data_IF_488899392371
#
_entry.id   IF_488899392371
#
_cell.length_a   1.000
_cell.length_b   1.000
_cell.length_c   1.000
_cell.angle_alpha   90.00
_cell.angle_beta   90.00
_cell.angle_gamma   90.00
#
_symmetry.space_group_name_H-M   'P 1'
#
loop_
_entity.id
_entity.type
_entity.pdbx_description
1 polymer ?
#
# COMPACT_ATOMS: atom_id res chain seq x y z
N UNK A 1 36.50 18.13 53.88
CA UNK A 1 35.97 19.36 53.04
C UNK A 1 36.99 18.49 51.68
N UNK A 2 36.24 18.67 50.37
CA UNK A 2 35.50 17.93 49.42
C UNK A 2 36.56 18.04 48.07
N UNK A 3 36.36 16.45 47.11
CA UNK A 3 35.16 17.42 45.54
C UNK A 3 34.31 16.36 45.46
N UNK A 4 33.34 17.31 45.24
CA UNK A 4 31.81 16.35 44.24
C UNK A 4 32.39 16.68 42.90
N UNK A 5 32.67 15.36 42.00
CA UNK A 5 32.39 15.89 40.74
C UNK A 5 31.42 16.05 40.33
N UNK A 6 30.54 17.04 40.00
CA UNK A 6 29.80 17.14 39.12
C UNK A 6 30.22 17.00 37.88
N UNK A 7 30.54 15.64 37.29
CA UNK A 7 30.39 15.88 35.60
C UNK A 7 29.28 16.02 35.06
N UNK A 8 29.18 17.42 34.70
CA UNK A 8 28.28 17.75 34.21
C UNK A 8 27.41 16.80 32.87
N UNK A 9 26.52 16.58 32.39
CA UNK A 9 25.33 15.82 31.56
C UNK A 9 25.69 17.03 30.33
N UNK A 10 25.90 16.23 29.53
CA UNK A 10 26.45 16.12 28.49
C UNK A 10 24.54 17.16 27.73
N UNK A 11 24.46 18.41 27.94
CA UNK A 11 23.40 18.90 27.39
C UNK A 11 23.08 18.59 26.07
N UNK A 12 22.75 16.90 25.68
CA UNK A 12 22.29 16.75 24.43
C UNK A 12 20.94 17.72 24.13
N UNK A 13 21.48 18.59 22.73
CA UNK A 13 20.25 19.33 21.95
C UNK A 13 18.43 18.35 21.82
N UNK A 14 17.91 18.35 23.21
CA UNK A 14 16.58 17.80 22.97
C UNK A 14 15.47 18.73 22.55
N UNK A 15 15.36 18.21 21.37
CA UNK A 15 14.39 19.11 20.90
C UNK A 15 13.11 18.84 21.41
N UNK A 16 11.97 20.10 20.92
CA UNK A 16 10.29 19.60 21.69
C UNK A 16 9.74 19.48 20.62
N UNK A 17 9.23 18.63 20.01
CA UNK A 17 8.20 18.37 18.76
C UNK A 17 6.86 19.58 18.96
N UNK A 18 6.56 20.47 18.45
CA UNK A 18 5.45 21.31 18.73
C UNK A 18 3.93 20.12 18.50
N UNK A 19 4.24 18.88 17.70
CA UNK A 19 2.59 18.38 16.76
C UNK A 19 2.56 17.65 18.25
N UNK A 20 3.77 17.01 18.44
CA UNK A 20 3.64 15.79 19.58
C UNK A 20 3.59 15.81 21.01
N UNK A 21 4.67 17.22 20.79
CA UNK A 21 5.12 17.38 22.53
C UNK A 21 6.00 16.37 23.13
N UNK A 22 6.19 15.63 22.56
CA UNK A 22 7.95 14.47 22.55
C UNK A 22 9.23 15.18 22.41
N UNK A 23 10.27 14.88 23.46
CA UNK A 23 11.15 15.73 23.45
C UNK A 23 12.02 14.64 22.75
N UNK A 24 12.64 14.68 21.62
CA UNK A 24 13.38 13.92 20.77
C UNK A 24 15.18 14.63 20.37
N UNK A 25 15.93 13.72 20.32
CA UNK A 25 17.73 13.87 20.13
C UNK A 25 17.66 14.31 18.69
N UNK A 26 17.03 13.78 17.37
CA UNK A 26 16.75 14.38 16.23
C UNK A 26 15.97 15.06 15.99
N UNK A 27 15.73 16.34 15.21
CA UNK A 27 14.44 16.87 14.29
C UNK A 27 14.59 17.90 13.68
N UNK A 28 13.57 18.26 13.14
CA UNK A 28 13.44 19.16 12.54
C UNK A 28 13.26 20.78 12.14
N UNK A 29 13.81 21.85 12.39
CA UNK A 29 13.71 23.14 12.82
C UNK A 29 13.28 24.48 11.80
N UNK A 30 12.50 24.75 12.23
CA UNK A 30 12.23 26.18 11.08
C UNK A 30 12.71 27.10 11.41
N UNK A 31 13.87 27.74 10.64
CA UNK A 31 13.94 28.95 10.98
C UNK A 31 13.62 29.91 10.79
N UNK A 32 12.19 30.05 9.98
CA UNK A 32 11.47 31.06 9.53
C UNK A 32 9.95 31.27 10.96
N UNK A 33 9.86 30.40 11.68
CA UNK A 33 9.13 30.07 12.84
C UNK A 33 9.61 30.45 13.84
N UNK A 34 9.12 31.11 15.25
CA UNK A 34 9.89 31.15 16.20
C UNK A 34 9.35 29.75 17.37
N UNK A 35 10.55 28.90 17.10
CA UNK A 35 10.08 27.84 18.22
C UNK A 35 9.17 26.56 17.65
N UNK A 36 9.57 26.45 15.67
CA UNK A 36 8.75 25.55 15.72
C UNK A 36 9.79 24.57 15.11
N UNK A 37 9.44 23.31 16.54
CA UNK A 37 10.12 21.57 15.85
C UNK A 37 9.55 20.65 15.85
N UNK A 38 9.95 20.08 14.65
CA UNK A 38 9.21 18.85 14.63
C UNK A 38 10.03 17.38 14.39
N UNK A 39 9.49 16.68 15.67
CA UNK A 39 10.46 14.97 14.94
C UNK A 39 10.15 14.57 13.87
N UNK A 40 11.19 13.69 13.73
CA UNK A 40 11.28 12.62 12.00
C UNK A 40 9.76 12.24 11.76
N UNK A 41 9.03 11.56 12.70
CA UNK A 41 7.69 10.98 12.36
C UNK A 41 7.36 12.22 11.99
N UNK A 42 6.97 13.51 12.47
CA UNK A 42 5.97 14.76 12.89
C UNK A 42 6.53 15.63 11.09
N UNK A 43 7.53 15.74 10.89
CA UNK A 43 7.71 15.74 9.70
C UNK A 43 7.45 15.01 8.28
N UNK A 44 7.64 13.90 8.45
CA UNK A 44 6.86 12.69 7.51
C UNK A 44 5.68 12.57 6.98
N UNK A 45 4.71 12.89 8.32
CA UNK A 45 3.50 12.90 8.14
C UNK A 45 2.79 13.62 8.32
N UNK A 46 3.04 15.23 8.45
CA UNK A 46 2.28 16.38 8.74
C UNK A 46 3.13 17.60 7.84
N UNK A 47 4.41 17.52 7.77
CA UNK A 47 5.31 18.31 6.73
C UNK A 47 5.02 19.73 7.47
N UNK A 48 5.64 20.61 6.75
CA UNK A 48 5.35 22.23 7.61
C UNK A 48 5.77 22.91 6.22
N UNK A 49 4.95 24.06 6.26
CA UNK A 49 4.87 24.87 4.98
C UNK A 49 6.31 26.04 4.31
N UNK A 50 7.35 26.18 5.60
CA UNK A 50 8.63 26.57 5.19
C UNK A 50 9.44 25.24 5.58
N UNK A 51 10.62 25.62 4.83
CA UNK A 51 11.96 24.74 4.64
C UNK A 51 12.38 25.01 6.29
N UNK A 52 12.75 23.58 6.49
CA UNK A 52 13.04 23.20 7.61
C UNK A 52 14.71 22.53 7.74
N UNK A 53 15.17 22.80 8.31
CA UNK A 53 16.95 22.49 8.56
C UNK A 53 16.64 20.86 9.83
N UNK A 54 17.39 20.04 9.15
CA UNK A 54 17.67 18.79 9.64
C UNK A 54 18.50 19.39 11.31
N UNK A 55 18.24 19.11 12.64
CA UNK A 55 18.89 19.29 13.83
C UNK A 55 19.15 18.33 14.28
N UNK A 56 20.45 18.12 14.92
CA UNK A 56 20.73 16.83 16.44
C UNK A 56 21.89 15.64 15.56
N UNK A 57 22.61 16.27 14.75
CA UNK A 57 24.28 15.81 14.26
C UNK A 57 24.98 15.61 15.19
N UNK A 58 24.87 14.77 15.69
CA UNK A 58 26.44 14.51 16.31
C UNK A 58 27.31 13.82 14.65
N UNK A 59 28.78 13.69 15.02
CA UNK A 59 29.32 13.60 13.53
C UNK A 59 29.05 12.35 13.35
N UNK A 60 29.53 11.93 11.55
CA UNK A 60 30.05 10.79 10.81
C UNK A 60 28.81 9.97 10.52
N UNK A 61 28.17 10.49 9.68
CA UNK A 61 27.74 9.23 8.37
C UNK A 61 27.71 10.09 7.26
N UNK A 62 28.85 10.60 6.71
CA UNK A 62 29.49 10.87 5.18
C UNK A 62 30.65 10.34 4.89
N UNK A 63 30.02 9.55 3.52
CA UNK A 63 31.09 8.79 2.87
C UNK A 63 31.41 7.25 3.65
N UNK A 64 30.94 6.13 3.30
CA UNK A 64 31.95 5.77 2.00
C UNK A 64 31.21 4.74 0.63
N UNK A 65 30.78 5.10 0.00
CA UNK A 65 31.42 3.86 -0.97
C UNK A 65 32.56 2.97 -1.27
N UNK A 66 32.40 2.03 -1.95
CA UNK A 66 33.98 0.57 -2.47
C UNK A 66 34.09 -0.22 -1.56
N UNK A 67 34.35 -1.63 -2.22
CA UNK A 67 35.11 -2.45 -2.02
C UNK A 67 34.71 -3.80 -1.08
N UNK A 68 34.53 -5.12 -2.33
CA UNK A 68 34.64 -6.17 -1.57
C UNK A 68 35.94 -6.33 -1.11
N UNK A 69 36.01 -7.72 0.21
CA UNK A 69 36.37 -9.17 0.30
C UNK A 69 36.26 -9.38 1.66
N UNK A 70 36.09 -10.95 1.37
CA UNK A 70 36.37 -11.81 2.76
C UNK A 70 36.97 -11.13 3.98
N UNK A 71 35.93 -12.18 5.14
CA UNK A 71 36.57 -13.00 5.28
C UNK A 71 35.63 -13.64 6.19
N UNK A 72 35.45 -14.81 6.33
CA UNK A 72 34.55 -16.08 7.22
C UNK A 72 35.44 -16.50 8.46
N UNK A 73 34.64 -16.41 9.60
CA UNK A 73 35.45 -16.42 11.15
C UNK A 73 34.25 -17.56 11.80
N UNK A 74 33.97 -18.62 11.73
CA UNK A 74 33.84 -20.30 12.70
C UNK A 74 32.18 -20.10 13.29
N UNK A 75 31.83 -20.66 13.21
CA UNK A 75 30.75 -21.10 13.68
C UNK A 75 30.09 -21.41 14.91
N UNK A 76 29.06 -20.70 15.97
CA UNK A 76 28.54 -21.47 16.99
C UNK A 76 26.77 -21.29 17.06
N UNK A 77 26.28 -22.54 16.54
CA UNK A 77 24.62 -22.16 16.68
C UNK A 77 24.60 -22.60 18.19
N UNK A 78 23.66 -21.84 18.80
CA UNK A 78 22.68 -22.53 19.51
C UNK A 78 21.37 -22.48 18.72
N UNK A 79 20.14 -23.27 18.65
CA UNK A 79 18.84 -23.17 18.16
C UNK A 79 18.12 -23.04 19.60
N UNK A 80 17.10 -21.99 19.37
CA UNK A 80 15.92 -21.52 20.66
C UNK A 80 16.13 -20.15 21.33
N UNK A 81 15.24 -18.83 20.92
CA UNK A 81 14.20 -18.94 20.88
C UNK A 81 13.83 -18.22 20.27
N UNK A 82 12.90 -18.07 19.03
CA UNK A 82 11.83 -17.15 18.43
C UNK A 82 11.11 -16.18 19.96
N UNK A 83 10.75 -15.34 19.59
CA UNK A 83 9.45 -14.48 19.99
C UNK A 83 10.05 -12.77 20.48
N UNK A 84 8.88 -12.21 19.72
CA UNK A 84 8.14 -10.64 20.05
C UNK A 84 9.73 -9.59 19.83
N UNK A 85 9.44 -8.34 19.46
CA UNK A 85 7.95 -7.94 18.32
C UNK A 85 7.92 -8.47 17.47
N UNK A 86 6.73 -9.49 17.37
CA UNK A 86 5.87 -9.06 15.73
C UNK A 86 5.69 -7.88 15.70
N UNK A 87 5.38 -7.57 14.37
CA UNK A 87 4.57 -6.54 14.03
C UNK A 87 3.04 -6.47 14.46
N UNK A 88 2.98 -6.48 15.51
CA UNK A 88 1.36 -6.89 15.78
C UNK A 88 0.23 -6.36 15.25
N UNK A 89 -0.22 -6.97 13.84
CA UNK A 89 -1.22 -5.97 13.06
C UNK A 89 -2.26 -6.19 13.90
N UNK A 90 -2.01 -4.50 14.38
CA UNK A 90 -3.22 -4.50 15.58
C UNK A 90 -4.32 -3.81 14.49
N UNK A 91 -5.86 -3.92 14.03
CA UNK A 91 -6.92 -3.84 13.95
C UNK A 91 -7.49 -2.44 14.77
N UNK A 92 -8.05 -1.64 14.37
CA UNK A 92 -8.70 -0.62 14.82
C UNK A 92 -10.35 -0.98 14.88
N UNK A 93 -11.01 -1.13 15.24
CA UNK A 93 -12.18 -1.77 15.07
C UNK A 93 -13.01 -0.26 14.56
N UNK A 94 -13.70 -0.14 13.59
CA UNK A 94 -14.66 0.98 13.26
C UNK A 94 -15.76 1.48 14.09
N UNK A 95 -16.64 0.28 14.83
CA UNK A 95 -17.47 0.63 15.29
C UNK A 95 -16.94 1.03 16.93
N UNK A 96 -16.33 0.44 17.69
CA UNK A 96 -15.75 0.78 19.21
C UNK A 96 -14.86 1.90 19.19
N UNK A 97 -13.94 1.76 17.82
CA UNK A 97 -12.40 2.51 17.95
C UNK A 97 -11.48 2.06 18.63
N UNK A 98 -12.10 0.52 19.28
CA UNK A 98 -10.77 -0.31 20.02
C UNK A 98 -9.43 -0.64 18.74
N UNK A 99 -8.80 -0.38 19.71
CA UNK A 99 -7.15 -1.54 18.81
C UNK A 99 -7.56 -2.73 19.29
N UNK A 100 -7.59 -3.88 18.36
CA UNK A 100 -7.63 -4.92 18.88
C UNK A 100 -6.18 -6.00 17.92
N UNK A 101 -6.06 -6.94 18.59
CA UNK A 101 -4.76 -7.86 17.84
C UNK A 101 -5.61 -8.64 16.93
N UNK A 102 -6.54 -9.16 17.53
CA UNK A 102 -7.66 -10.23 16.52
C UNK A 102 -9.09 -9.38 16.24
N UNK A 103 -9.55 -9.74 14.93
CA UNK A 103 -10.72 -9.04 14.44
C UNK A 103 -11.09 -9.52 13.11
N UNK A 104 -11.77 -9.26 12.55
CA UNK A 104 -12.41 -9.14 11.11
C UNK A 104 -12.63 -8.19 10.52
N UNK A 105 -12.44 -8.34 9.26
CA UNK A 105 -12.02 -7.68 8.10
C UNK A 105 -12.90 -7.92 7.09
N UNK A 106 -13.76 -6.72 6.38
CA UNK A 106 -14.46 -6.87 5.51
C UNK A 106 -13.86 -6.79 4.21
N UNK A 107 -13.64 -7.69 2.96
CA UNK A 107 -12.63 -6.55 1.89
C UNK A 107 -13.62 -6.34 0.87
N UNK A 108 -14.81 -6.32 1.37
CA UNK A 108 -16.11 -5.67 0.78
C UNK A 108 -15.87 -4.03 1.09
N UNK A 109 -15.51 -3.67 2.16
CA UNK A 109 -15.59 -2.53 2.77
C UNK A 109 -14.28 -1.90 3.36
N UNK A 110 -13.94 -0.49 2.71
CA UNK A 110 -12.94 0.22 2.69
C UNK A 110 -12.59 0.33 4.52
N UNK A 111 -11.47 -0.35 4.55
CA UNK A 111 -11.37 -0.25 5.94
C UNK A 111 -12.32 -0.04 6.97
N UNK A 112 -13.28 -1.34 7.03
CA UNK A 112 -14.05 -1.52 7.78
C UNK A 112 -13.82 -3.13 8.85
N UNK A 113 -12.93 -2.54 10.23
CA UNK A 113 -12.14 -3.70 10.67
C UNK A 113 -13.63 -3.54 11.73
N UNK A 114 -13.66 -4.63 12.48
CA UNK A 114 -14.75 -5.10 13.66
C UNK A 114 -13.91 -5.96 14.53
N UNK A 115 -14.20 -5.56 15.73
CA UNK A 115 -13.21 -6.20 16.91
C UNK A 115 -14.42 -7.47 16.96
N UNK A 116 -13.91 -8.65 17.53
CA UNK A 116 -14.84 -10.37 17.66
C UNK A 116 -15.92 -9.65 18.37
N UNK A 117 -16.41 -9.23 19.07
CA UNK A 117 -17.60 -8.23 20.52
C UNK A 117 -18.41 -7.50 19.45
N UNK A 118 -18.12 -6.93 18.50
CA UNK A 118 -18.60 -5.90 17.56
C UNK A 118 -19.57 -6.73 16.42
N UNK A 119 -18.78 -7.90 15.81
CA UNK A 119 -18.98 -8.80 14.61
C UNK A 119 -19.98 -9.93 15.21
N UNK A 120 -20.18 -9.98 16.62
CA UNK A 120 -20.79 -10.91 17.14
C UNK A 120 -22.03 -10.51 17.49
N UNK A 121 -21.92 -8.80 18.15
CA UNK A 121 -23.34 -8.46 18.45
C UNK A 121 -24.30 -7.68 16.92
N UNK A 122 -23.00 -7.06 16.28
CA UNK A 122 -23.73 -6.06 15.26
C UNK A 122 -23.92 -6.72 13.88
N UNK A 123 -22.80 -7.59 13.81
CA UNK A 123 -22.71 -7.89 12.54
C UNK A 123 -22.40 -7.10 11.47
N UNK A 124 -22.24 -7.97 9.76
CA UNK A 124 -21.77 -7.50 8.44
C UNK A 124 -22.51 -7.83 7.48
N UNK A 125 -23.35 -7.04 6.98
CA UNK A 125 -23.82 -7.50 5.11
C UNK A 125 -22.81 -8.24 4.31
N UNK A 126 -21.42 -7.89 4.65
CA UNK A 126 -21.16 -8.76 3.65
C UNK A 126 -19.70 -9.68 4.52
N UNK A 127 -19.24 -10.70 3.73
CA UNK A 127 -18.84 -11.93 4.81
C UNK A 127 -17.30 -11.01 4.68
N UNK A 128 -16.86 -11.07 6.31
CA UNK A 128 -15.88 -10.63 6.55
C UNK A 128 -14.52 -11.53 6.51
N UNK A 129 -13.15 -11.36 6.57
CA UNK A 129 -12.18 -12.47 6.76
C UNK A 129 -11.58 -11.91 8.55
N UNK A 130 -11.78 -13.26 9.08
CA UNK A 130 -11.18 -13.22 10.55
C UNK A 130 -9.30 -12.72 10.15
N UNK A 131 -9.11 -11.67 10.94
CA UNK A 131 -7.46 -10.98 10.66
C UNK A 131 -6.90 -11.19 12.27
N UNK A 132 -5.64 -11.91 12.24
CA UNK A 132 -4.95 -11.94 13.59
C UNK A 132 -4.28 -13.27 13.65
N UNK A 133 -2.89 -12.75 13.92
CA UNK A 133 -1.85 -13.62 13.68
C UNK A 133 -1.78 -14.58 15.43
N UNK A 134 -2.26 -15.73 15.60
CA UNK A 134 -1.49 -16.66 16.49
C UNK A 134 -1.00 -17.98 16.40
N UNK A 135 -0.50 -18.83 15.59
CA UNK A 135 -0.32 -19.72 15.41
C UNK A 135 -0.65 -20.51 16.27
N UNK A 136 -1.49 -21.46 16.24
CA UNK A 136 -2.23 -22.85 16.88
C UNK A 136 -2.11 -22.67 18.51
N UNK A 137 -3.48 -22.40 18.52
CA UNK A 137 -4.22 -23.31 19.85
C UNK A 137 -5.56 -23.27 19.50
N UNK A 138 -5.97 -24.64 18.89
CA UNK A 138 -7.33 -25.14 18.78
C UNK A 138 -7.67 -25.97 20.33
N UNK A 139 -8.70 -25.25 21.20
CA UNK A 139 -9.53 -25.73 22.17
C UNK A 139 -10.97 -25.40 22.40
N UNK A 140 -11.54 -25.86 21.21
CA UNK A 140 -13.00 -26.68 21.87
C UNK A 140 -13.41 -25.63 22.70
N UNK A 141 -14.95 -25.18 22.15
CA UNK A 141 -16.11 -25.32 23.35
C UNK A 141 -17.23 -24.60 22.11
N UNK A 142 -18.57 -25.00 21.06
CA UNK A 142 -18.44 -26.26 21.30
C UNK A 142 -19.72 -26.23 20.00
N UNK A 143 -20.53 -27.00 19.36
CA UNK A 143 -21.63 -27.34 18.59
C UNK A 143 -22.26 -27.14 17.15
N UNK A 144 -21.72 -27.66 16.22
CA UNK A 144 -22.75 -28.22 15.43
C UNK A 144 -23.59 -27.46 14.54
N UNK A 145 -23.34 -27.11 13.43
CA UNK A 145 -23.64 -28.13 12.16
C UNK A 145 -22.66 -27.51 10.72
N UNK A 146 -22.06 -28.72 10.32
CA UNK A 146 -20.96 -28.42 9.04
C UNK A 146 -21.86 -27.74 7.63
N UNK A 147 -20.51 -27.35 6.57
CA UNK A 147 -20.80 -27.53 5.75
C UNK A 147 -18.80 -27.21 5.20
N UNK A 148 -18.68 -28.14 4.47
CA UNK A 148 -17.01 -28.36 3.96
C UNK A 148 -16.99 -27.36 2.98
N UNK A 149 -16.22 -26.41 3.38
CA UNK A 149 -16.02 -25.65 1.98
C UNK A 149 -14.18 -25.03 2.28
N UNK A 150 -13.55 -25.94 1.70
CA UNK A 150 -12.26 -25.55 1.15
C UNK A 150 -11.20 -24.41 1.42
N UNK A 151 -10.84 -23.98 2.33
CA UNK A 151 -9.45 -22.95 2.49
C UNK A 151 -8.61 -22.77 1.52
N UNK A 152 -9.09 -22.72 0.30
CA UNK A 152 -7.60 -22.52 -0.95
C UNK A 152 -6.58 -21.52 -0.18
N UNK A 153 -5.65 -22.07 -0.45
CA UNK A 153 -4.29 -21.08 -0.34
C UNK A 153 -4.62 -20.13 -1.43
N UNK A 154 -5.29 -18.89 -1.30
CA UNK A 154 -5.20 -17.91 -2.27
C UNK A 154 -3.93 -17.68 -3.01
N UNK A 155 -3.56 -18.29 -4.05
CA UNK A 155 -2.16 -18.03 -5.52
C UNK A 155 -2.08 -16.24 -5.30
N UNK A 156 -1.19 -15.54 -5.24
CA UNK A 156 -1.10 -14.25 -5.50
C UNK A 156 -1.56 -13.47 -6.82
N UNK A 157 -0.92 -14.66 -7.92
CA UNK A 157 -1.24 -14.10 -8.99
C UNK A 157 -2.65 -14.20 -9.50
N UNK A 158 -3.46 -14.91 -8.74
CA UNK A 158 -5.04 -15.17 -8.65
C UNK A 158 -5.29 -13.88 -8.03
N UNK A 159 -5.20 -13.39 -6.95
CA UNK A 159 -5.51 -12.28 -6.29
C UNK A 159 -5.63 -11.07 -7.32
N UNK A 160 -3.83 -10.82 -7.61
CA UNK A 160 -4.41 -9.80 -8.77
C UNK A 160 -4.80 -10.00 -9.90
N UNK A 161 -4.89 -10.85 -10.63
CA UNK A 161 -6.06 -11.12 -11.65
C UNK A 161 -7.43 -10.74 -11.48
N UNK A 162 -7.76 -10.84 -9.96
CA UNK A 162 -9.30 -10.37 -9.47
C UNK A 162 -9.20 -8.78 -9.55
N UNK A 163 -7.82 -8.39 -8.92
CA UNK A 163 -8.09 -6.79 -8.47
C UNK A 163 -8.43 -5.82 -9.85
N UNK A 164 -7.41 -6.51 -10.87
CA UNK A 164 -7.42 -6.00 -12.22
C UNK A 164 -8.81 -6.20 -12.77
N UNK A 165 -9.46 -7.15 -12.97
CA UNK A 165 -11.26 -7.23 -13.48
C UNK A 165 -11.76 -6.59 -12.40
N UNK A 166 -11.98 -6.29 -10.98
CA UNK A 166 -12.25 -5.27 -10.32
C UNK A 166 -12.37 -3.94 -10.65
N UNK A 167 -11.36 -3.90 -11.46
CA UNK A 167 -11.09 -2.26 -11.64
C UNK A 167 -11.70 -1.85 -13.17
N UNK A 168 -11.54 -2.94 -13.95
CA UNK A 168 -12.45 -2.89 -15.68
C UNK A 168 -13.58 -2.92 -15.21
N UNK A 169 -14.17 -3.63 -13.89
CA UNK A 169 -15.94 -3.20 -13.81
C UNK A 169 -16.08 -2.05 -13.73
N UNK A 170 -15.41 -1.58 -12.75
CA UNK A 170 -15.88 -0.27 -12.26
C UNK A 170 -15.76 1.08 -13.26
N UNK A 171 -14.49 0.75 -14.39
CA UNK A 171 -14.36 1.65 -15.07
C UNK A 171 -15.32 1.75 -16.54
N UNK A 172 -15.69 -0.08 -16.43
CA UNK A 172 -16.96 0.19 -17.41
C UNK A 172 -18.01 0.55 -17.07
N UNK A 173 -18.18 0.41 -16.03
CA UNK A 173 -19.51 1.12 -14.85
C UNK A 173 -19.52 3.00 -14.99
N UNK A 174 -18.34 3.41 -14.80
CA UNK A 174 -18.02 4.55 -14.55
C UNK A 174 -18.51 5.17 -16.07
N UNK A 175 -18.35 4.47 -16.95
CA UNK A 175 -17.93 4.78 -18.22
C UNK A 175 -19.56 5.36 -19.13
N UNK A 176 -20.39 3.92 -18.73
CA UNK A 176 -21.86 4.04 -18.90
C UNK A 176 -23.26 4.64 -17.76
N UNK A 177 -22.30 4.83 -16.60
CA UNK A 177 -23.22 5.46 -15.45
C UNK A 177 -23.44 6.79 -15.37
N UNK A 178 -24.96 7.57 -15.99
CA UNK A 178 -25.20 8.57 -15.64
C UNK A 178 -25.19 9.70 -14.19
N UNK A 179 -25.14 8.81 -13.48
CA UNK A 179 -25.65 9.42 -12.40
C UNK A 179 -24.38 9.66 -11.73
N UNK A 180 -24.15 11.41 -11.51
CA UNK A 180 -23.04 12.19 -10.82
C UNK A 180 -23.07 11.59 -9.94
N UNK A 181 -23.74 11.17 -8.94
CA UNK A 181 -23.59 11.63 -7.28
C UNK A 181 -24.06 10.03 -7.27
N UNK A 182 -23.36 8.78 -8.44
CA UNK A 182 -23.41 7.69 -8.08
C UNK A 182 -22.65 6.72 -6.37
N UNK A 183 -23.16 6.13 -5.62
CA UNK A 183 -23.43 5.94 -4.63
C UNK A 183 -21.75 4.69 -4.01
N UNK A 184 -21.80 4.25 -5.56
CA UNK A 184 -20.11 3.27 -5.45
C UNK A 184 -18.90 4.66 -5.45
N UNK A 185 -18.03 3.99 -4.58
CA UNK A 185 -16.67 4.92 -4.46
C UNK A 185 -15.85 5.00 -5.62
N UNK A 186 -15.90 3.80 -5.92
CA UNK A 186 -15.62 2.98 -7.11
C UNK A 186 -15.62 3.81 -8.36
N UNK A 187 -17.00 4.09 -8.22
CA UNK A 187 -17.44 4.75 -10.02
C UNK A 187 -17.40 6.38 -9.77
N UNK A 188 -17.36 6.86 -8.98
CA UNK A 188 -17.10 8.10 -8.50
C UNK A 188 -15.36 8.43 -9.38
N UNK A 189 -14.65 7.49 -8.00
CA UNK A 189 -13.14 7.54 -8.38
C UNK A 189 -13.28 7.46 -10.14
N UNK A 190 -13.46 6.60 -10.68
CA UNK A 190 -13.21 6.29 -11.97
C UNK A 190 -13.71 7.00 -12.99
N UNK A 191 -14.89 7.73 -12.77
CA UNK A 191 -15.30 9.26 -13.44
C UNK A 191 -14.02 10.06 -13.29
N UNK A 192 -13.86 10.56 -12.71
CA UNK A 192 -12.60 11.72 -11.85
C UNK A 192 -11.65 11.35 -13.02
N UNK A 193 -10.87 10.29 -12.92
CA UNK A 193 -9.77 9.74 -13.61
C UNK A 193 -10.43 9.97 -15.35
N UNK A 194 -11.95 9.17 -15.50
CA UNK A 194 -11.82 9.62 -16.90
C UNK A 194 -11.79 11.20 -17.45
N UNK A 195 -12.45 11.78 -16.42
CA UNK A 195 -12.81 13.30 -16.80
C UNK A 195 -10.82 13.60 -16.95
N UNK A 196 -10.61 13.49 -16.07
CA UNK A 196 -8.58 13.87 -15.93
C UNK A 196 -8.43 13.26 -17.70
N UNK A 197 -8.35 12.30 -17.68
CA UNK A 197 -7.75 12.17 -19.31
C UNK A 197 -8.48 12.58 -20.02
N UNK A 198 -9.58 12.78 -20.31
CA UNK A 198 -10.39 13.94 -21.70
C UNK A 198 -9.40 14.80 -21.42
N UNK A 199 -9.10 16.07 -20.67
CA UNK A 199 -8.46 17.11 -20.40
C UNK A 199 -7.07 17.19 -20.19
N UNK A 200 -6.63 15.91 -19.77
CA UNK A 200 -5.32 16.24 -19.40
C UNK A 200 -4.49 15.92 -20.67
N UNK A 201 -3.31 17.13 -21.31
CA UNK A 201 -2.43 17.20 -22.31
C UNK A 201 -1.19 15.86 -22.16
N UNK A 202 -0.92 15.90 -21.02
CA UNK A 202 -0.11 14.75 -21.05
C UNK A 202 0.38 13.49 -21.22
N UNK A 203 -1.05 13.47 -21.86
CA UNK A 203 -1.42 11.83 -21.87
C UNK A 203 -0.72 10.89 -23.03
N UNK A 204 -0.61 11.71 -23.85
CA UNK A 204 0.03 10.86 -25.57
C UNK A 204 1.70 11.12 -24.77
N UNK A 205 2.54 11.83 -24.35
CA UNK A 205 3.94 11.69 -23.76
C UNK A 205 4.05 10.89 -22.68
N UNK A 206 3.85 10.16 -22.29
CA UNK A 206 3.79 9.42 -20.87
C UNK A 206 3.92 9.90 -19.59
N UNK A 207 3.94 11.26 -19.53
CA UNK A 207 4.51 12.32 -18.40
C UNK A 207 3.27 11.80 -17.38
N UNK A 208 2.28 11.74 -17.85
CA UNK A 208 0.86 11.73 -16.59
C UNK A 208 1.00 10.39 -15.97
N UNK A 209 1.32 9.58 -14.68
CA UNK A 209 1.05 8.65 -14.10
C UNK A 209 -0.77 8.18 -14.01
N UNK A 210 -1.26 9.31 -13.76
CA UNK A 210 -2.59 8.85 -13.56
C UNK A 210 -3.10 7.99 -15.06
N UNK A 211 -2.71 9.41 -16.12
CA UNK A 211 -2.90 8.44 -17.83
C UNK A 211 -2.72 7.47 -17.97
N UNK A 212 -1.25 7.15 -17.78
CA UNK A 212 -0.42 6.04 -17.76
C UNK A 212 -1.34 4.69 -17.55
N UNK A 213 -1.74 4.96 -16.21
CA UNK A 213 -2.65 3.56 -15.18
C UNK A 213 -3.47 3.21 -15.92
N UNK A 214 -4.61 4.33 -16.27
CA UNK A 214 -5.73 4.08 -17.06
C UNK A 214 -5.61 3.47 -18.28
N UNK A 215 -4.33 4.03 -19.44
CA UNK A 215 -3.99 3.49 -20.33
C UNK A 215 -3.79 1.92 -19.99
N UNK A 216 -2.73 1.10 -18.87
CA UNK A 216 -2.61 0.43 -18.87
C UNK A 216 -3.80 -0.75 -18.65
N UNK A 217 -4.96 0.12 -17.97
CA UNK A 217 -5.91 -0.62 -17.44
C UNK A 217 -7.20 -0.67 -18.86
N UNK A 218 -6.72 0.05 -19.59
CA UNK A 218 -8.11 -0.39 -20.92
C UNK A 218 -7.30 -1.16 -22.20
N UNK A 219 -5.69 -1.38 -21.46
CA UNK A 219 -5.03 -2.44 -22.54
C UNK A 219 -5.34 -3.68 -21.94
N UNK A 220 -5.63 -4.20 -20.62
CA UNK A 220 -5.76 -5.09 -20.00
C UNK A 220 -7.29 -5.40 -20.66
N UNK A 221 -8.64 -4.27 -20.49
CA UNK A 221 -9.90 -4.82 -20.87
C UNK A 221 -10.15 -5.09 -22.45
N UNK A 222 -8.88 -4.08 -23.75
CA UNK A 222 -9.24 -4.21 -25.12
C UNK A 222 -9.12 -5.88 -25.47
N UNK A 223 -8.21 -6.48 -24.69
CA UNK A 223 -7.79 -8.05 -24.81
C UNK A 223 -8.54 -8.93 -25.13
N UNK A 224 -9.83 -9.08 -24.13
CA UNK A 224 -10.87 -9.62 -24.09
C UNK A 224 -12.46 -8.99 -24.18
N UNK A 225 -12.42 -7.35 -24.56
CA UNK A 225 -13.40 -7.04 -25.08
C UNK A 225 -13.74 -7.06 -26.45
N UNK A 226 -15.03 -7.74 -26.53
CA UNK A 226 -15.51 -7.86 -28.06
C UNK A 226 -16.44 -6.66 -28.23
N UNK A 227 -17.19 -6.58 -27.00
CA UNK A 227 -17.83 -4.70 -27.32
C UNK A 227 -18.25 -4.04 -28.51
N UNK A 228 -18.72 -3.10 -29.71
CA UNK A 228 -18.40 -2.33 -30.73
C UNK A 228 -20.04 -1.72 -30.69
N UNK A 229 -20.33 -0.45 -30.52
CA UNK A 229 -19.02 0.57 -29.58
C UNK A 229 -19.18 0.27 -28.37
N UNK A 230 -17.33 0.24 -27.91
CA UNK A 230 -17.47 0.07 -26.44
C UNK A 230 -17.28 1.23 -26.01
N UNK A 231 -17.77 1.41 -24.43
CA UNK A 231 -18.35 2.92 -23.66
C UNK A 231 -16.87 3.34 -23.56
N UNK A 232 -15.61 2.47 -22.81
CA UNK A 232 -14.51 2.86 -22.52
C UNK A 232 -13.64 3.20 -23.32
N UNK A 233 -12.99 4.47 -22.85
CA UNK A 233 -12.08 5.30 -23.37
C UNK A 233 -10.89 4.34 -23.96
N UNK A 234 -10.45 4.87 -24.67
CA UNK A 234 -9.37 4.05 -26.09
C UNK A 234 -9.17 2.95 -26.30
N UNK A 235 -10.43 2.04 -25.52
CA UNK A 235 -10.32 0.33 -26.15
C UNK A 235 -10.66 0.11 -27.62
N UNK A 236 -11.05 1.17 -28.72
CA UNK A 236 -11.19 0.93 -29.72
C UNK A 236 -9.80 1.38 -30.17
N UNK A 237 -9.32 2.52 -30.05
CA UNK A 237 -7.81 2.86 -30.55
C UNK A 237 -6.93 1.50 -29.82
N UNK A 238 -6.64 1.20 -28.54
CA UNK A 238 -6.01 0.12 -28.90
C UNK A 238 -6.04 -1.58 -29.54
N UNK A 239 -7.29 -1.52 -29.51
CA UNK A 239 -7.54 -2.63 -30.31
C UNK A 239 -7.36 -2.74 -31.70
N UNK A 240 -7.13 -0.93 -32.26
CA UNK A 240 -6.56 -1.15 -33.77
C UNK A 240 -5.32 -1.43 -33.74
N UNK A 241 -4.57 -0.73 -32.60
CA UNK A 241 -3.37 -0.96 -32.51
C UNK A 241 -2.57 -2.30 -32.33
N UNK A 242 -3.18 -3.60 -31.39
CA UNK A 242 -3.29 -4.75 -31.29
C UNK A 242 -3.29 -5.67 -32.29
N UNK A 243 -4.55 -5.25 -33.21
CA UNK A 243 -4.19 -5.67 -34.66
C UNK A 243 -2.77 -5.37 -35.50
N UNK A 244 -2.64 -4.24 -35.78
CA UNK A 244 -1.20 -4.00 -36.14
C UNK A 244 -0.07 -4.51 -35.88
N UNK A 245 0.14 -4.82 -34.09
CA UNK A 245 1.08 -5.06 -34.32
C UNK A 245 1.19 -6.97 -33.70
N UNK A 246 -0.21 -7.65 -34.27
CA UNK A 246 -0.33 -9.09 -34.08
C UNK A 246 0.79 -9.60 -35.70
N UNK A 247 0.81 -8.69 -37.23
CA UNK A 247 1.37 -9.97 -37.82
C UNK A 247 3.10 -9.13 -37.30
N UNK A 248 3.56 -8.32 -37.07
CA UNK A 248 4.69 -7.95 -36.38
C UNK A 248 5.56 -9.09 -35.67
N UNK A 249 4.59 -9.43 -34.35
CA UNK A 249 4.97 -10.22 -33.55
C UNK A 249 5.59 -11.53 -34.33
N UNK A 250 3.98 -12.05 -34.87
CA UNK A 250 4.47 -13.37 -35.61
C UNK A 250 5.37 -13.58 -36.37
N UNK A 251 5.74 -12.48 -37.17
CA UNK A 251 7.34 -12.79 -38.15
C UNK A 251 8.29 -12.74 -37.24
N UNK A 252 8.36 -11.89 -36.03
CA UNK A 252 9.81 -12.29 -35.27
C UNK A 252 9.97 -13.16 -34.57
N UNK A 253 8.89 -13.80 -34.32
CA UNK A 253 8.63 -15.17 -33.60
C UNK A 253 9.12 -16.35 -34.65
N UNK A 254 8.58 -16.06 -35.89
CA UNK A 254 9.41 -17.49 -37.31
C UNK A 254 10.72 -17.01 -37.57
N UNK A 255 10.83 -15.89 -37.30
CA UNK A 255 12.13 -15.34 -37.66
C UNK A 255 13.17 -15.60 -36.58
N UNK A 256 13.05 -15.80 -35.27
CA UNK A 256 13.93 -16.36 -34.21
C UNK A 256 13.91 -17.59 -34.35
N UNK A 257 12.87 -18.62 -34.78
CA UNK A 257 13.01 -20.38 -35.45
C UNK A 257 13.96 -20.52 -36.37
N UNK A 258 14.31 -19.72 -37.09
CA UNK A 258 15.12 -19.89 -38.79
C UNK A 258 16.55 -19.93 -38.21
N UNK A 259 16.65 -18.89 -37.30
CA UNK A 259 18.45 -18.55 -36.73
C UNK A 259 18.25 -19.64 -35.66
N UNK A 260 17.95 -20.67 -35.45
CA UNK A 260 18.08 -21.59 -34.04
C UNK A 260 18.51 -22.62 -34.58
N UNK A 261 17.79 -23.23 -36.14
CA UNK A 261 18.44 -23.98 -36.93
C UNK A 261 19.39 -24.38 -38.12
#
# INVERSE_FOLDING_TARGET
>A
MPVEMHSQGQDRCVLTCTECKQRVETGWHCPGCEGYDLCINCYNTKGHTHEMVKVGLGPDEEAKEELHEADRGSLAMPVEMHSQGQDRCVLTCTECKQRVETGWHCPGCEGYDLCINCYNTKGHTHEMVKVGLGPDEEAEVGNEVGYQGERRFRNPLESQRQAIQGCILSLVHACQCRNANCWLKSCQKMKRVVLHTKRCQRKTNGGCPVCKQLIALCCYHAKECQESPCPVPFCLNIKRKLRELRPRLRQQRIGNRLLQG
#
